data_IF_882021481783
#
_entry.id   IF_882021481783
#
_cell.length_a   1.000
_cell.length_b   1.000
_cell.length_c   1.000
_cell.angle_alpha   90.00
_cell.angle_beta   90.00
_cell.angle_gamma   90.00
#
_symmetry.space_group_name_H-M   'P 1'
#
loop_
_entity.id
_entity.type
_entity.pdbx_description
1 polymer ?
#
# COMPACT_ATOMS: atom_id res chain seq x y z
N UNK A 1 -35.03 33.13 -31.90
CA UNK A 1 -35.45 32.17 -31.53
C UNK A 1 -34.65 30.94 -31.36
N UNK A 2 -33.88 31.03 -30.02
CA UNK A 2 -33.25 29.50 -29.88
C UNK A 2 -34.48 28.26 -29.41
N UNK A 3 -35.16 27.54 -30.02
CA UNK A 3 -36.14 26.51 -29.72
C UNK A 3 -35.26 25.84 -28.87
N UNK A 4 -35.44 25.78 -27.41
CA UNK A 4 -35.27 24.73 -26.63
C UNK A 4 -35.81 23.59 -27.03
N UNK A 5 -34.45 22.67 -27.85
CA UNK A 5 -34.99 21.38 -27.93
C UNK A 5 -34.54 20.51 -26.81
N UNK A 6 -35.87 20.73 -25.69
CA UNK A 6 -35.75 19.84 -24.38
C UNK A 6 -36.23 18.17 -24.91
N UNK A 7 -35.12 17.33 -25.71
CA UNK A 7 -35.01 16.60 -26.01
C UNK A 7 -35.00 15.45 -24.57
N UNK A 8 -36.06 15.24 -23.76
CA UNK A 8 -35.90 14.13 -22.52
C UNK A 8 -34.83 12.85 -22.70
N UNK A 9 -34.34 12.11 -22.30
CA UNK A 9 -33.46 11.01 -22.46
C UNK A 9 -34.60 10.06 -22.86
N UNK A 10 -34.86 9.40 -23.90
CA UNK A 10 -35.91 8.43 -24.43
C UNK A 10 -35.01 7.08 -23.51
N UNK A 11 -36.03 6.14 -22.88
CA UNK A 11 -35.86 5.10 -22.17
C UNK A 11 -35.32 4.08 -22.94
N UNK A 12 -34.49 4.05 -24.00
CA UNK A 12 -33.78 3.49 -24.77
C UNK A 12 -32.05 4.06 -24.40
N UNK A 13 -32.02 5.22 -25.00
CA UNK A 13 -31.37 6.19 -24.14
C UNK A 13 -30.84 5.89 -22.93
N UNK A 14 -31.92 5.88 -22.08
CA UNK A 14 -31.35 5.77 -20.22
C UNK A 14 -30.69 3.92 -20.06
N UNK A 15 -31.13 3.71 -20.95
CA UNK A 15 -31.06 1.98 -21.07
C UNK A 15 -29.48 1.75 -21.41
N UNK A 16 -29.16 2.98 -22.39
CA UNK A 16 -27.66 2.05 -23.48
C UNK A 16 -26.82 3.28 -22.15
N UNK A 17 -27.41 4.57 -21.53
CA UNK A 17 -26.36 4.68 -20.67
C UNK A 17 -26.00 4.18 -19.40
N UNK A 18 -26.99 3.20 -18.99
CA UNK A 18 -27.37 2.10 -17.81
C UNK A 18 -25.82 0.86 -18.28
N UNK A 19 -26.27 0.60 -19.01
CA UNK A 19 -25.04 -0.30 -20.13
C UNK A 19 -24.03 0.07 -20.08
N UNK A 20 -24.05 1.28 -20.62
CA UNK A 20 -22.41 1.82 -20.48
C UNK A 20 -21.63 1.90 -19.28
N UNK A 21 -22.18 2.60 -18.63
CA UNK A 21 -21.75 3.03 -16.62
C UNK A 21 -21.66 1.54 -16.14
N UNK A 22 -22.40 0.21 -16.14
CA UNK A 22 -22.26 -1.19 -15.50
C UNK A 22 -20.79 -1.77 -16.49
N UNK A 23 -20.70 -1.72 -18.16
CA UNK A 23 -19.26 -2.03 -18.54
C UNK A 23 -18.16 -1.77 -18.14
N UNK A 24 -18.10 0.09 -17.94
CA UNK A 24 -17.00 0.39 -17.32
C UNK A 24 -16.61 0.11 -15.65
N UNK A 25 -17.79 0.05 -14.99
CA UNK A 25 -17.81 -0.64 -13.68
C UNK A 25 -16.95 -1.86 -13.77
N UNK A 26 -17.25 -2.61 -14.56
CA UNK A 26 -16.80 -4.03 -14.83
C UNK A 26 -15.31 -4.20 -14.49
N UNK A 27 -14.77 -2.75 -15.86
CA UNK A 27 -13.14 -2.68 -16.19
C UNK A 27 -12.73 -1.98 -14.82
N UNK A 28 -13.34 -0.96 -14.23
CA UNK A 28 -12.86 0.20 -13.40
C UNK A 28 -12.39 -0.29 -12.22
N UNK A 29 -13.62 -0.88 -11.64
CA UNK A 29 -13.60 -1.31 -9.85
C UNK A 29 -12.77 -2.62 -9.98
N UNK A 30 -11.83 -3.80 -10.94
CA UNK A 30 -10.75 -4.65 -10.69
C UNK A 30 -9.84 -3.68 -10.61
N UNK A 31 -9.29 -2.31 -11.56
CA UNK A 31 -8.24 -2.00 -11.58
C UNK A 31 -7.79 -0.72 -10.33
N UNK A 32 -8.85 -0.69 -9.66
CA UNK A 32 -9.06 0.07 -8.61
C UNK A 32 -8.84 -0.68 -7.39
N UNK A 33 -8.95 -1.72 -7.39
CA UNK A 33 -8.65 -2.86 -6.14
C UNK A 33 -7.53 -2.81 -6.11
N UNK A 34 -7.00 -3.62 -7.46
CA UNK A 34 -5.60 -3.69 -7.55
C UNK A 34 -4.49 -2.52 -7.45
N UNK A 35 -4.35 -1.56 -7.81
CA UNK A 35 -3.86 -0.42 -7.33
C UNK A 35 -4.10 -0.32 -5.84
N UNK A 36 -5.16 -0.24 -5.02
CA UNK A 36 -5.38 -0.21 -3.18
C UNK A 36 -4.53 -1.29 -2.84
N UNK A 37 -4.36 -2.39 -3.48
CA UNK A 37 -3.96 -3.34 -2.26
C UNK A 37 -2.13 -3.16 -2.86
N UNK A 38 -1.62 -2.77 -4.45
CA UNK A 38 0.12 -2.56 -4.01
C UNK A 38 0.40 -1.18 -3.57
N UNK A 39 -0.90 -0.32 -3.18
CA UNK A 39 -0.34 0.86 -2.17
C UNK A 39 -0.25 0.90 -0.72
N UNK A 40 -0.74 -0.71 -0.25
CA UNK A 40 -1.13 -0.78 0.96
C UNK A 40 0.22 -2.06 0.76
N UNK A 41 0.92 -2.63 -0.02
CA UNK A 41 1.58 -3.20 0.20
C UNK A 41 2.99 -2.31 0.13
N UNK A 42 3.26 -1.29 -0.74
CA UNK A 42 4.13 -0.55 -0.84
C UNK A 42 4.51 0.63 0.35
N UNK A 43 3.29 0.84 0.90
CA UNK A 43 3.42 1.69 2.44
C UNK A 43 3.94 0.76 3.52
N UNK A 44 3.36 -0.45 3.57
CA UNK A 44 3.67 -1.18 4.48
C UNK A 44 5.67 -1.51 4.36
N UNK A 45 5.97 -1.55 3.09
CA UNK A 45 7.32 -1.70 3.01
C UNK A 45 8.16 -0.23 3.01
N UNK A 46 7.66 0.45 2.94
CA UNK A 46 8.28 2.08 3.12
C UNK A 46 8.20 2.22 5.12
N UNK A 47 7.06 1.82 5.55
CA UNK A 47 7.06 2.03 6.37
C UNK A 47 7.78 0.83 7.66
N UNK A 48 8.06 -0.27 6.89
CA UNK A 48 9.11 -1.34 7.86
C UNK A 48 10.31 -0.92 7.44
N UNK A 49 10.95 -0.66 6.30
CA UNK A 49 12.14 0.52 6.02
C UNK A 49 12.09 1.50 7.24
N UNK A 50 11.67 2.55 7.55
CA UNK A 50 11.32 3.31 8.28
C UNK A 50 11.95 3.02 9.73
N UNK A 51 11.15 1.80 10.33
CA UNK A 51 11.72 1.77 11.61
C UNK A 51 12.64 0.71 11.24
N UNK A 52 12.41 0.06 10.74
CA UNK A 52 14.55 -0.26 10.50
C UNK A 52 15.63 0.48 10.55
N UNK A 53 15.51 1.29 10.02
CA UNK A 53 16.47 2.61 9.87
C UNK A 53 16.58 3.39 11.26
N UNK A 54 15.37 3.97 11.91
CA UNK A 54 15.06 4.76 13.28
C UNK A 54 15.66 3.43 14.21
N UNK A 55 14.92 2.12 14.32
CA UNK A 55 15.58 1.80 15.50
C UNK A 55 17.17 0.88 14.96
N UNK A 56 17.78 1.14 13.80
CA UNK A 56 19.18 0.86 13.79
C UNK A 56 19.65 2.05 14.35
N UNK A 57 19.67 2.97 13.59
CA UNK A 57 20.27 4.38 14.27
C UNK A 57 19.83 4.55 15.79
N UNK A 58 18.89 4.58 16.11
CA UNK A 58 18.42 4.17 17.76
C UNK A 58 19.63 3.59 18.31
N UNK A 59 19.99 2.43 17.82
CA UNK A 59 21.03 1.11 18.78
C UNK A 59 22.37 1.75 18.33
N UNK A 60 22.78 2.13 17.34
CA UNK A 60 24.08 2.60 16.64
C UNK A 60 24.46 3.94 17.53
N UNK A 61 23.49 4.37 18.15
CA UNK A 61 23.81 5.92 18.91
C UNK A 61 24.27 5.32 19.97
N UNK A 62 23.15 4.42 20.85
CA UNK A 62 23.26 3.74 22.28
C UNK A 62 24.42 3.21 22.33
N UNK A 63 24.74 2.40 21.70
CA UNK A 63 25.70 0.86 21.93
C UNK A 63 27.15 1.21 20.90
N UNK A 64 27.40 1.98 20.00
CA UNK A 64 28.17 1.94 19.09
C UNK A 64 28.48 0.78 18.02
N UNK A 65 27.53 -0.11 18.17
CA UNK A 65 27.38 -1.29 17.63
C UNK A 65 25.84 -1.75 17.48
N UNK A 66 25.31 -2.65 16.15
CA UNK A 66 24.35 -3.02 16.05
C UNK A 66 24.64 -4.55 16.68
N UNK A 67 23.81 -4.02 17.97
CA UNK A 67 23.65 -5.52 18.59
C UNK A 67 22.53 -6.67 18.30
N UNK A 68 22.66 -7.78 18.56
CA UNK A 68 21.25 -8.59 18.31
C UNK A 68 19.98 -8.01 19.68
N UNK A 69 18.94 -7.12 18.50
CA UNK A 69 18.33 -7.23 19.44
C UNK A 69 16.94 -7.35 18.63
N UNK A 70 15.56 -8.02 19.89
CA UNK A 70 14.62 -8.44 18.86
C UNK A 70 13.63 -7.26 19.84
N UNK A 71 12.53 -6.64 19.18
CA UNK A 71 11.56 -5.69 19.67
C UNK A 71 10.16 -6.61 18.42
N UNK A 72 9.67 -7.17 19.37
CA UNK A 72 8.00 -7.24 19.13
C UNK A 72 7.15 -6.53 19.66
N UNK A 73 6.19 -5.34 18.56
CA UNK A 73 5.23 -4.63 18.68
C UNK A 73 4.30 -5.38 18.17
N UNK A 74 2.54 -4.88 18.51
CA UNK A 74 1.75 -5.31 18.08
C UNK A 74 1.49 -5.09 16.67
N UNK A 75 1.80 -5.89 15.77
CA UNK A 75 1.59 -6.03 14.20
C UNK A 75 2.93 -6.26 13.39
N UNK A 76 4.03 -6.46 14.23
CA UNK A 76 5.31 -6.70 13.42
C UNK A 76 6.69 -7.06 14.73
N UNK A 77 7.95 -7.69 14.06
CA UNK A 77 9.13 -8.07 14.75
C UNK A 77 9.77 -7.79 14.03
N UNK A 78 10.43 -6.92 14.97
CA UNK A 78 12.03 -6.66 14.13
C UNK A 78 13.08 -7.36 14.65
N UNK A 79 14.01 -8.03 14.01
CA UNK A 79 15.19 -8.91 14.93
C UNK A 79 16.54 -8.10 13.78
N UNK A 80 17.95 -8.06 14.61
CA UNK A 80 18.92 -7.84 13.97
C UNK A 80 19.98 -8.91 13.75
N UNK A 81 20.74 -9.67 13.13
CA UNK A 81 21.72 -10.65 13.23
C UNK A 81 22.78 -9.88 12.21
N UNK A 82 24.07 -10.14 12.59
CA UNK A 82 24.78 -9.83 12.02
C UNK A 82 25.44 -9.09 11.10
N UNK A 83 25.05 -7.99 11.20
CA UNK A 83 24.53 -7.31 10.41
C UNK A 83 23.60 -6.53 9.30
N UNK A 84 22.63 -7.27 9.35
CA UNK A 84 22.01 -7.54 8.87
C UNK A 84 20.40 -7.08 9.66
N UNK A 85 19.73 -6.38 9.52
CA UNK A 85 17.84 -5.79 10.31
C UNK A 85 16.74 -6.59 9.22
N UNK A 86 16.26 -7.17 10.30
CA UNK A 86 15.28 -7.57 9.66
C UNK A 86 13.76 -6.66 10.13
N UNK A 87 12.42 -6.60 9.15
CA UNK A 87 11.23 -6.76 10.10
C UNK A 87 10.13 -7.67 9.10
N UNK A 88 9.31 -8.29 10.25
CA UNK A 88 8.78 -9.43 10.35
C UNK A 88 6.90 -9.11 10.40
N UNK A 89 6.12 -9.32 9.22
CA UNK A 89 4.74 -8.91 9.89
C UNK A 89 4.05 -9.94 9.08
N UNK A 90 2.95 -10.30 9.92
CA UNK A 90 2.35 -11.67 9.51
C UNK A 90 1.94 -11.82 7.50
N UNK A 91 2.29 -11.12 6.92
CA UNK A 91 2.11 -11.24 5.33
C UNK A 91 3.25 -11.25 5.32
N UNK A 92 4.77 -10.49 5.62
CA UNK A 92 5.63 -10.19 4.79
C UNK A 92 6.91 -9.80 5.39
N UNK A 93 8.28 -10.30 5.32
CA UNK A 93 9.28 -10.19 5.51
C UNK A 93 10.19 -9.21 5.10
N UNK A 94 10.93 -8.36 5.03
CA UNK A 94 11.70 -7.66 4.44
C UNK A 94 13.20 -7.55 5.58
N UNK A 95 14.52 -7.53 4.72
CA UNK A 95 15.17 -7.21 5.29
C UNK A 95 16.65 -6.52 4.62
N UNK A 96 17.17 -5.38 5.50
CA UNK A 96 18.28 -4.88 5.71
C UNK A 96 19.56 -5.52 5.33
N UNK A 97 20.64 -5.24 4.80
CA UNK A 97 22.39 -5.33 5.34
C UNK A 97 22.97 -4.13 5.17
N UNK A 98 23.74 -3.82 6.43
CA UNK A 98 25.10 -2.73 6.02
C UNK A 98 25.74 -3.06 4.92
N UNK A 99 26.39 -1.78 4.31
CA UNK A 99 27.49 -1.78 3.62
C UNK A 99 28.85 -1.34 4.16
#
# INVERSE_FOLDING_TARGET
MFRKNERGFTLAESLLSMMTILLLGTVVLPIATQMMVQSQLLWEKQEGMRVLFEEGESQFLKSGELQIHHKEEDGYVIYWESGQGCFSSPDQTFCIKEQ
#
